data_IF_522458445700
#
_entry.id   IF_522458445700
#
_cell.length_a   1.000
_cell.length_b   1.000
_cell.length_c   1.000
_cell.angle_alpha   90.00
_cell.angle_beta   90.00
_cell.angle_gamma   90.00
#
_symmetry.space_group_name_H-M   'P 1'
#
loop_
_entity.id
_entity.type
_entity.pdbx_description
1 polymer ?
#
# COMPACT_ATOMS: atom_id res chain seq x y z
N UNK A 1 -47.15 18.12 -18.46
CA UNK A 1 -46.62 17.21 -17.71
C UNK A 1 -46.41 16.77 -16.54
N UNK A 2 -47.19 16.02 -15.59
CA UNK A 2 -46.71 16.13 -14.11
C UNK A 2 -45.55 15.34 -13.92
N UNK A 3 -44.52 15.44 -14.06
CA UNK A 3 -43.04 14.98 -13.25
C UNK A 3 -43.50 14.10 -12.07
N UNK A 4 -43.84 12.60 -11.59
CA UNK A 4 -44.17 12.73 -10.71
C UNK A 4 -43.10 12.35 -9.59
N UNK A 5 -43.00 13.52 -8.39
CA UNK A 5 -42.16 13.47 -7.35
C UNK A 5 -41.49 12.47 -7.15
N UNK A 6 -42.42 11.44 -6.81
CA UNK A 6 -41.82 9.75 -6.57
C UNK A 6 -40.98 9.14 -7.53
N UNK A 7 -40.85 9.23 -8.75
CA UNK A 7 -39.39 8.91 -9.43
C UNK A 7 -38.05 9.14 -8.76
N UNK A 8 -38.11 10.81 -8.15
CA UNK A 8 -36.71 11.18 -7.57
C UNK A 8 -36.63 10.46 -6.24
N UNK A 9 -36.99 10.25 -5.69
CA UNK A 9 -36.92 9.67 -4.25
C UNK A 9 -36.46 8.02 -4.45
N UNK A 10 -36.76 7.43 -5.21
CA UNK A 10 -36.76 6.00 -5.20
C UNK A 10 -35.36 5.93 -5.79
N UNK A 11 -34.69 6.81 -6.42
CA UNK A 11 -33.18 6.81 -7.56
C UNK A 11 -32.21 6.90 -6.29
N UNK A 12 -32.58 7.68 -5.11
CA UNK A 12 -31.46 8.62 -3.95
C UNK A 12 -31.33 7.43 -3.38
N UNK A 13 -31.63 5.87 -3.14
CA UNK A 13 -31.74 5.14 -1.86
C UNK A 13 -30.04 4.42 -2.72
N UNK A 14 -30.06 4.02 -3.86
CA UNK A 14 -28.93 3.20 -4.84
C UNK A 14 -27.31 3.60 -4.76
N UNK A 15 -27.55 4.71 -3.84
CA UNK A 15 -25.87 5.44 -4.24
C UNK A 15 -24.86 5.04 -3.11
N UNK A 16 -26.17 4.41 -1.72
CA UNK A 16 -25.60 4.58 -0.39
C UNK A 16 -24.43 3.23 -0.52
N UNK A 17 -24.07 2.32 -1.17
CA UNK A 17 -23.52 0.74 -0.85
C UNK A 17 -22.30 0.71 -1.59
N UNK A 18 -21.45 1.95 -1.87
CA UNK A 18 -20.59 1.96 -2.46
C UNK A 18 -19.09 1.87 -1.54
N UNK A 19 -19.22 2.46 -0.50
CA UNK A 19 -18.02 1.89 0.60
C UNK A 19 -17.63 0.89 1.03
N UNK A 20 -18.71 -0.01 1.00
CA UNK A 20 -18.17 -1.61 2.06
C UNK A 20 -17.87 -2.52 0.75
N UNK A 21 -17.38 -3.53 1.21
CA UNK A 21 -17.18 -5.02 0.11
C UNK A 21 -17.23 -6.33 1.11
N UNK A 22 -18.38 -6.75 1.02
CA UNK A 22 -18.65 -8.23 1.67
C UNK A 22 -18.34 -9.22 0.60
N UNK A 23 -17.50 -10.19 0.65
CA UNK A 23 -17.02 -11.00 -0.19
C UNK A 23 -16.59 -12.40 0.81
N UNK A 24 -16.93 -13.66 0.27
CA UNK A 24 -16.68 -14.33 1.13
C UNK A 24 -15.50 -14.44 1.83
N UNK A 25 -14.92 -14.29 3.22
CA UNK A 25 -14.67 -14.14 3.94
C UNK A 25 -13.92 -12.82 4.46
N UNK A 26 -14.38 -11.99 3.88
CA UNK A 26 -14.73 -10.49 4.81
C UNK A 26 -15.80 -9.78 4.69
N UNK A 27 -15.73 -9.28 5.74
CA UNK A 27 -17.06 -8.45 6.42
C UNK A 27 -16.64 -7.07 6.67
N UNK A 28 -17.52 -6.12 6.30
CA UNK A 28 -17.62 -4.41 6.93
C UNK A 28 -16.13 -4.57 6.80
N UNK A 29 -15.15 -4.81 5.51
CA UNK A 29 -13.98 -4.05 5.22
C UNK A 29 -14.24 -2.62 4.44
N UNK A 30 -13.78 -1.94 4.60
CA UNK A 30 -13.38 -0.84 3.79
C UNK A 30 -13.06 -1.51 1.87
N UNK A 31 -13.29 -0.67 1.24
CA UNK A 31 -13.14 -1.36 -0.63
C UNK A 31 -11.56 -1.33 -0.52
N UNK A 32 -11.42 0.10 -0.39
CA UNK A 32 -9.90 0.36 0.11
C UNK A 32 -8.71 -0.89 0.36
N UNK A 33 -9.13 -1.21 1.65
CA UNK A 33 -8.26 -2.18 2.90
C UNK A 33 -8.18 -3.87 1.81
N UNK A 34 -9.30 -4.30 1.28
CA UNK A 34 -9.89 -5.79 0.35
C UNK A 34 -8.79 -5.22 -0.67
N UNK A 35 -9.06 -4.27 -1.65
CA UNK A 35 -7.67 -3.65 -2.37
C UNK A 35 -6.35 -4.08 -2.34
N UNK A 36 -6.08 -3.36 -1.38
CA UNK A 36 -4.52 -3.54 -0.99
C UNK A 36 -4.43 -4.75 -0.56
N UNK A 37 -5.44 -5.61 0.19
CA UNK A 37 -4.81 -6.92 0.72
C UNK A 37 -4.42 -7.84 -0.49
N UNK A 38 -5.25 -7.86 -1.46
CA UNK A 38 -5.20 -8.42 -2.78
C UNK A 38 -3.48 -7.91 -3.31
N UNK A 39 -3.10 -6.97 -2.82
CA UNK A 39 -2.14 -6.31 -3.91
C UNK A 39 -1.37 -7.40 -3.27
N UNK A 40 -1.11 -7.52 -1.58
CA UNK A 40 -0.41 -8.42 -1.35
C UNK A 40 -0.31 -10.07 -1.25
N UNK A 41 -0.83 -10.25 -2.10
CA UNK A 41 -1.24 -11.89 -2.41
C UNK A 41 -2.13 -12.12 -1.31
N UNK A 42 -3.08 -11.73 -0.70
CA UNK A 42 -3.81 -12.00 0.36
C UNK A 42 -2.90 -12.28 1.86
N UNK A 43 -1.66 -11.14 2.15
CA UNK A 43 -0.71 -11.25 3.50
C UNK A 43 -1.51 -9.88 3.59
N UNK A 44 -1.46 -9.85 5.13
CA UNK A 44 -1.75 -8.78 6.08
C UNK A 44 -1.34 -7.48 5.55
N UNK A 45 -1.86 -6.28 5.31
CA UNK A 45 -1.26 -5.12 4.80
C UNK A 45 -1.39 -4.86 6.24
N UNK A 46 0.15 -4.03 6.52
CA UNK A 46 0.87 -3.86 8.01
C UNK A 46 0.28 -1.90 8.03
N UNK A 47 0.22 -1.67 9.15
CA UNK A 47 -0.10 -0.47 9.06
C UNK A 47 1.00 0.38 10.64
N UNK A 48 1.45 1.39 10.36
CA UNK A 48 2.19 2.06 11.53
C UNK A 48 3.74 2.05 10.36
N UNK A 49 4.73 2.31 11.15
CA UNK A 49 6.32 3.01 10.52
C UNK A 49 6.79 1.38 10.22
N UNK A 50 6.69 0.25 10.63
CA UNK A 50 7.17 -0.79 9.97
C UNK A 50 6.23 -2.16 9.68
N UNK A 51 6.79 -2.97 8.63
CA UNK A 51 5.94 -3.78 8.02
C UNK A 51 5.90 -5.45 9.10
N UNK A 52 4.91 -6.20 8.91
CA UNK A 52 4.66 -7.36 9.64
C UNK A 52 6.36 -8.54 9.58
N UNK A 53 6.86 -8.53 10.82
CA UNK A 53 8.26 -9.35 10.61
C UNK A 53 7.62 -10.39 9.94
N UNK A 54 9.08 -11.17 9.32
CA UNK A 54 8.61 -12.49 8.81
C UNK A 54 7.29 -13.06 7.66
N UNK A 55 6.58 -12.16 7.89
CA UNK A 55 5.29 -11.91 7.11
C UNK A 55 5.15 -10.95 5.92
N UNK A 56 5.37 -9.81 6.12
CA UNK A 56 5.10 -9.01 4.47
C UNK A 56 6.84 -9.42 4.04
N UNK A 57 6.90 -8.89 2.29
CA UNK A 57 7.69 -9.26 1.38
C UNK A 57 8.13 -7.79 0.72
N UNK A 58 8.69 -7.76 0.79
CA UNK A 58 9.63 -6.09 -0.19
C UNK A 58 8.74 -6.00 -1.05
N UNK A 59 8.13 -4.86 -1.47
CA UNK A 59 6.94 -3.91 -2.54
C UNK A 59 5.87 -4.36 -1.95
N UNK A 60 5.17 -5.11 -0.56
CA UNK A 60 3.76 -4.92 -0.22
C UNK A 60 3.93 -3.85 -0.01
N UNK A 61 2.22 -3.47 -0.18
CA UNK A 61 1.52 -2.47 0.73
C UNK A 61 1.27 -2.60 1.74
N UNK A 62 1.20 -1.42 2.35
CA UNK A 62 1.32 -1.15 3.59
C UNK A 62 0.34 0.45 3.64
N UNK A 63 0.14 0.50 5.09
CA UNK A 63 -0.81 1.98 5.55
C UNK A 63 0.56 2.68 6.23
N UNK A 64 1.16 3.76 6.18
CA UNK A 64 2.03 4.25 6.54
C UNK A 64 1.51 5.18 8.06
N UNK A 65 2.93 5.21 8.67
CA UNK A 65 1.97 6.17 10.27
C UNK A 65 1.47 7.00 10.02
N UNK A 66 1.40 8.14 9.10
CA UNK A 66 0.75 9.28 8.80
C UNK A 66 -0.45 8.95 8.28
N UNK A 67 -1.11 7.75 7.91
CA UNK A 67 -2.38 6.72 7.46
C UNK A 67 -2.19 7.22 5.98
N UNK A 68 -0.87 7.58 4.86
CA UNK A 68 -0.90 7.19 3.28
C UNK A 68 -0.15 6.23 3.47
N UNK A 69 -1.45 5.41 1.86
CA UNK A 69 -1.22 4.41 1.30
C UNK A 69 0.51 4.20 0.96
N UNK A 70 1.49 2.94 1.79
CA UNK A 70 3.30 3.04 1.68
C UNK A 70 3.77 1.85 0.75
N UNK A 71 4.71 1.36 0.63
CA UNK A 71 5.31 -0.06 0.53
C UNK A 71 6.44 -0.41 1.53
N UNK A 72 6.62 -1.26 1.47
CA UNK A 72 7.29 -2.39 2.81
C UNK A 72 8.96 -2.36 1.72
N UNK A 73 9.48 -1.83 2.54
CA UNK A 73 10.83 -1.39 1.52
C UNK A 73 11.90 -1.87 2.85
N UNK A 74 13.60 -2.11 2.37
CA UNK A 74 14.22 -2.74 3.06
C UNK A 74 14.94 -1.08 3.29
N UNK A 75 14.39 -0.87 5.01
CA UNK A 75 15.38 0.64 5.48
C UNK A 75 14.15 1.47 5.16
N UNK A 76 15.12 2.92 5.91
CA UNK A 76 13.66 4.24 5.83
C UNK A 76 13.28 4.32 7.65
N UNK A 77 12.40 3.13 8.34
CA UNK A 77 12.13 3.75 9.35
C UNK A 77 13.20 2.27 10.58
N UNK A 78 13.63 3.08 11.49
CA UNK A 78 13.74 1.68 12.56
C UNK A 78 13.33 0.93 13.18
N UNK A 79 13.31 -0.34 11.93
CA UNK A 79 12.41 -1.26 12.26
C UNK A 79 13.04 -3.26 12.89
N UNK A 80 14.25 -2.50 13.56
CA UNK A 80 15.18 -3.77 14.27
C UNK A 80 15.15 -4.76 13.28
N UNK A 81 15.27 -4.75 11.24
CA UNK A 81 15.58 -5.54 10.81
C UNK A 81 13.77 -6.43 10.32
N UNK A 82 12.82 -5.80 10.39
CA UNK A 82 12.11 -5.57 9.79
C UNK A 82 11.96 -4.59 8.47
N UNK A 83 11.33 -5.04 7.65
CA UNK A 83 11.30 -3.81 6.16
C UNK A 83 10.04 -2.47 7.12
N UNK A 84 10.55 -2.08 6.81
CA UNK A 84 9.83 -0.49 7.03
C UNK A 84 8.90 -0.12 6.34
N UNK A 85 8.21 0.26 6.77
CA UNK A 85 6.57 1.05 5.84
C UNK A 85 6.50 2.74 5.94
N UNK A 86 6.85 2.38 4.01
CA UNK A 86 6.88 4.15 3.87
C UNK A 86 6.04 4.73 3.06
N UNK A 87 5.60 5.79 3.08
CA UNK A 87 4.61 6.78 2.61
C UNK A 87 4.90 7.02 1.07
N UNK A 88 3.91 6.51 0.05
CA UNK A 88 4.46 6.93 -1.65
C UNK A 88 5.24 8.11 -1.86
N UNK A 89 5.00 9.02 -0.77
CA UNK A 89 5.46 10.58 -0.62
C UNK A 89 7.22 10.08 -0.86
N UNK A 90 7.34 9.36 -0.07
CA UNK A 90 9.24 9.15 0.38
C UNK A 90 9.73 8.22 -0.29
N UNK A 91 8.64 7.61 -1.38
CA UNK A 91 9.48 5.98 -2.16
C UNK A 91 9.80 6.55 -3.65
N UNK A 92 11.04 6.21 -4.08
CA UNK A 92 11.14 6.31 -5.43
C UNK A 92 11.34 4.84 -5.78
N UNK A 93 10.16 4.93 -7.26
CA UNK A 93 9.80 3.50 -7.51
C UNK A 93 10.44 3.19 -9.01
N UNK A 94 10.74 2.26 -9.37
CA UNK A 94 10.85 1.96 -11.66
C UNK A 94 9.86 0.73 -11.34
N UNK A 95 9.11 1.62 -12.38
CA UNK A 95 8.04 0.37 -12.85
C UNK A 95 8.46 -0.48 -13.84
N UNK A 96 9.85 -0.57 -14.60
CA UNK A 96 10.11 -1.37 -15.28
C UNK A 96 11.47 -2.63 -14.26
N UNK A 97 11.65 -2.50 -13.12
CA UNK A 97 12.23 -3.65 -12.23
C UNK A 97 10.58 -4.34 -11.60
N UNK A 98 11.02 -5.30 -11.25
CA UNK A 98 9.96 -6.49 -10.47
C UNK A 98 10.59 -6.86 -9.55
N UNK A 99 10.27 -6.58 -7.97
CA UNK A 99 10.84 -7.30 -6.88
C UNK A 99 9.46 -8.01 -6.18
N UNK A 100 9.50 -9.21 -6.12
CA UNK A 100 8.87 -10.47 -5.42
C UNK A 100 7.34 -9.91 -5.53
N UNK A 101 6.89 -9.74 -7.00
CA UNK A 101 5.68 -9.53 -8.12
C UNK A 101 5.17 -8.49 -8.03
N UNK A 102 6.03 -7.07 -7.41
CA UNK A 102 5.60 -5.86 -7.36
C UNK A 102 6.38 -5.04 -7.96
N UNK A 103 6.18 -3.79 -8.54
CA UNK A 103 7.11 -2.81 -8.62
C UNK A 103 8.30 -2.22 -7.78
N UNK A 104 9.62 -2.17 -8.30
CA UNK A 104 10.52 -2.28 -7.09
C UNK A 104 10.50 -0.78 -6.47
N UNK A 105 10.13 -0.29 -5.57
CA UNK A 105 10.64 0.89 -5.04
C UNK A 105 11.49 0.59 -3.49
N UNK A 106 11.92 1.95 -3.41
CA UNK A 106 12.87 2.47 -2.53
C UNK A 106 12.71 3.54 -1.24
N UNK A 107 12.73 3.60 -0.60
CA UNK A 107 13.14 5.16 0.75
C UNK A 107 13.95 5.75 0.35
N UNK A 108 13.16 7.30 0.36
CA UNK A 108 14.29 8.34 -0.02
C UNK A 108 15.15 8.91 1.10
N UNK A 109 16.70 8.36 1.06
CA UNK A 109 16.83 9.52 1.99
C UNK A 109 17.15 10.30 2.28
N UNK A 110 17.17 11.12 3.92
CA UNK A 110 17.12 12.67 4.08
C UNK A 110 18.46 13.11 3.77
N UNK A 111 19.35 11.88 3.57
CA UNK A 111 21.17 12.56 3.48
C UNK A 111 21.68 12.54 2.02
N UNK A 112 20.66 11.94 1.13
CA UNK A 112 20.82 11.57 -0.30
C UNK A 112 19.92 10.05 -0.38
N UNK A 113 20.65 10.06 -1.86
CA UNK A 113 19.80 8.44 -2.13
C UNK A 113 19.02 7.99 -2.07
N UNK A 114 19.26 6.37 -2.04
CA UNK A 114 17.94 5.10 -1.57
C UNK A 114 18.32 4.68 -0.83
N UNK A 115 17.41 4.09 -0.12
CA UNK A 115 17.49 2.78 1.19
C UNK A 115 17.30 1.48 0.81
N UNK A 116 18.76 0.71 0.73
CA UNK A 116 18.59 -0.81 0.13
C UNK A 116 18.74 -1.49 1.36
N UNK A 117 18.38 -1.47 2.12
CA UNK A 117 18.48 -2.43 3.37
C UNK A 117 19.61 -1.35 4.64
N UNK A 118 20.59 -1.68 4.62
CA UNK A 118 21.81 -1.03 5.18
C UNK A 118 22.78 -0.26 4.62
N UNK A 119 21.98 -0.36 3.34
CA UNK A 119 23.04 0.19 2.26
C UNK A 119 22.01 1.78 1.52
N UNK A 120 22.93 2.55 1.75
CA UNK A 120 22.49 3.89 0.75
C UNK A 120 23.14 3.99 -0.48
N UNK A 121 22.35 3.82 -1.52
CA UNK A 121 22.49 3.41 -3.12
C UNK A 121 22.05 5.01 -3.98
N UNK A 122 22.63 5.18 -4.94
CA UNK A 122 22.39 6.50 -5.67
C UNK A 122 20.99 6.53 -6.81
N UNK A 123 21.05 5.08 -6.97
CA UNK A 123 20.05 4.94 -8.00
C UNK A 123 19.49 3.40 -7.98
N UNK A 124 18.36 3.35 -8.44
CA UNK A 124 17.31 2.02 -8.58
C UNK A 124 17.73 0.48 -9.03
N UNK A 125 18.94 1.18 -9.79
CA UNK A 125 19.97 0.00 -10.91
C UNK A 125 20.49 -0.55 -10.23
N UNK A 126 20.84 0.02 -8.74
CA UNK A 126 22.10 -0.29 -8.09
C UNK A 126 21.34 -1.42 -6.75
N UNK A 127 19.90 -1.39 -6.43
CA UNK A 127 19.29 -2.16 -5.93
C UNK A 127 19.43 -3.89 -5.67
N UNK A 128 19.76 -4.11 -4.65
CA UNK A 128 19.55 -5.61 -4.69
C UNK A 128 17.88 -6.45 -4.14
N UNK A 129 17.55 -6.90 -6.13
CA UNK A 129 16.47 -7.05 -6.03
C UNK A 129 16.99 -8.53 -5.62
N UNK A 130 15.64 -9.43 -4.97
CA UNK A 130 15.99 -11.01 -4.60
C UNK A 130 14.23 -11.41 -4.71
#
# INVERSE_FOLDING_TARGET
>A
MQFSLATVLLGLVAVASAGVVDVEGIKNAPRDAVLIERQNQNRPVPSGDCCVPNTSLKQDACTAANGQAGRCVPGGNNCGGALSCVAQSNLQCDNNVIERGNTLCRAISPFGGLFDGARIIQSLSEAQVN
#
